data_IF_113664976096
#
_entry.id   IF_113664976096
#
_cell.length_a   1.000
_cell.length_b   1.000
_cell.length_c   1.000
_cell.angle_alpha   90.00
_cell.angle_beta   90.00
_cell.angle_gamma   90.00
#
_symmetry.space_group_name_H-M   'P 1'
#
loop_
_entity.id
_entity.type
_entity.pdbx_description
1 polymer ?
#
# COMPACT_ATOMS: atom_id res chain seq x y z
N UNK A 1 8.33 -10.50 -7.55
CA UNK A 1 7.61 -9.46 -7.40
C UNK A 1 6.40 -9.90 -8.01
N UNK A 2 4.94 -9.33 -7.60
CA UNK A 2 3.76 -9.71 -8.45
C UNK A 2 3.77 -9.22 -9.75
N UNK A 3 4.26 -9.85 -11.14
CA UNK A 3 3.78 -9.79 -12.08
C UNK A 3 2.85 -8.78 -12.62
N UNK A 4 1.38 -9.49 -12.05
CA UNK A 4 0.26 -8.66 -12.27
C UNK A 4 -0.11 -7.29 -11.62
N UNK A 5 1.13 -6.69 -10.61
CA UNK A 5 0.40 -5.73 -10.03
C UNK A 5 1.85 -4.40 -10.49
N UNK A 6 2.47 -5.39 -10.84
CA UNK A 6 3.26 -4.56 -11.59
C UNK A 6 2.96 -4.19 -13.33
N UNK A 7 2.01 -4.73 -13.97
CA UNK A 7 1.49 -4.47 -15.30
C UNK A 7 0.14 -3.54 -15.39
N UNK A 8 -0.11 -3.70 -13.76
CA UNK A 8 -1.13 -2.61 -13.52
C UNK A 8 -0.82 -1.14 -12.94
N UNK A 9 0.55 -1.61 -12.60
CA UNK A 9 0.89 -0.09 -12.29
C UNK A 9 1.54 0.56 -13.42
N UNK A 10 1.70 -0.08 -14.42
CA UNK A 10 2.60 -0.11 -15.69
C UNK A 10 1.13 1.19 -16.78
N UNK A 11 0.53 0.52 -16.21
CA UNK A 11 -0.63 0.60 -17.29
C UNK A 11 -1.63 2.18 -16.60
N UNK A 12 -1.38 2.22 -15.39
CA UNK A 12 -2.24 3.64 -14.97
C UNK A 12 -1.29 4.65 -14.57
N UNK A 13 0.24 4.43 -14.67
CA UNK A 13 0.78 5.57 -14.39
C UNK A 13 2.03 5.22 -15.18
N UNK A 14 2.11 5.22 -16.61
CA UNK A 14 2.94 4.64 -17.44
C UNK A 14 4.54 5.45 -17.61
N UNK A 15 4.38 6.70 -17.19
CA UNK A 15 5.60 7.58 -17.03
C UNK A 15 6.49 7.77 -15.65
N UNK A 16 6.26 6.21 -14.83
CA UNK A 16 6.50 6.34 -13.49
C UNK A 16 7.91 6.37 -14.24
N UNK A 17 8.74 6.60 -12.94
CA UNK A 17 10.22 6.27 -13.40
C UNK A 17 10.80 6.01 -12.13
N UNK A 18 10.26 5.58 -11.66
CA UNK A 18 10.60 5.08 -10.03
C UNK A 18 10.48 3.46 -9.85
N UNK A 19 11.37 2.41 -9.38
CA UNK A 19 10.99 1.18 -9.04
C UNK A 19 9.44 1.19 -8.13
N UNK A 20 8.80 0.13 -8.72
CA UNK A 20 7.73 -0.29 -8.17
C UNK A 20 7.53 -1.16 -7.12
N UNK A 21 7.53 -0.48 -5.56
CA UNK A 21 7.87 -1.31 -4.64
C UNK A 21 6.26 -1.69 -4.51
N UNK A 22 5.55 -2.80 -4.32
CA UNK A 22 4.29 -3.14 -3.92
C UNK A 22 4.49 -3.31 -2.07
N UNK A 23 4.01 -2.57 -1.59
CA UNK A 23 3.69 -2.83 -0.12
C UNK A 23 2.55 -2.61 0.56
N UNK A 24 1.67 -3.07 1.98
CA UNK A 24 0.71 -2.58 2.23
C UNK A 24 1.41 -1.82 3.74
N UNK A 25 0.99 -0.13 3.74
CA UNK A 25 0.96 0.60 5.04
C UNK A 25 0.40 0.39 6.11
N UNK A 26 1.05 -0.14 7.41
CA UNK A 26 0.31 -0.67 8.37
C UNK A 26 0.53 -0.02 9.80
N UNK A 27 1.47 1.41 9.82
CA UNK A 27 1.13 2.19 10.58
C UNK A 27 2.35 3.38 10.47
N UNK A 28 1.41 4.71 10.34
CA UNK A 28 2.36 5.63 10.00
C UNK A 28 2.57 6.83 11.12
N UNK A 29 3.38 7.62 10.82
CA UNK A 29 3.87 8.67 12.19
C UNK A 29 5.08 8.46 12.54
N UNK A 30 5.23 9.21 13.65
CA UNK A 30 7.11 8.74 14.26
C UNK A 30 6.93 7.90 15.17
N UNK A 31 7.93 6.73 15.52
CA UNK A 31 7.64 5.81 16.11
C UNK A 31 9.24 5.75 17.03
N UNK A 32 9.53 5.27 18.12
CA UNK A 32 11.33 4.95 18.71
C UNK A 32 11.12 3.45 17.63
N UNK A 33 12.64 3.34 17.21
CA UNK A 33 13.51 2.48 16.52
C UNK A 33 13.21 1.07 17.25
N UNK A 34 13.04 1.13 18.34
CA UNK A 34 12.99 -0.42 19.39
C UNK A 34 11.94 -0.81 19.27
N UNK A 35 11.00 -0.30 19.69
CA UNK A 35 9.90 -0.75 19.47
C UNK A 35 8.98 -0.52 18.05
N UNK A 36 9.85 -0.36 17.18
CA UNK A 36 9.53 0.08 15.69
C UNK A 36 9.64 -1.53 15.43
N UNK A 37 10.71 -2.06 15.44
CA UNK A 37 11.63 -3.16 15.19
C UNK A 37 10.94 -4.35 15.91
N UNK A 38 10.36 -4.36 17.10
CA UNK A 38 9.72 -5.69 17.15
C UNK A 38 8.72 -5.84 16.97
N UNK A 39 7.66 -4.69 17.25
CA UNK A 39 6.79 -4.84 16.09
C UNK A 39 6.41 -5.05 14.51
N UNK A 40 7.68 -4.75 13.59
CA UNK A 40 7.65 -5.45 12.33
C UNK A 40 7.73 -6.72 12.18
N UNK A 41 9.16 -6.88 13.24
CA UNK A 41 9.37 -8.65 13.80
C UNK A 41 7.99 -9.34 13.73
N UNK A 42 7.29 -9.37 14.78
CA UNK A 42 6.27 -10.28 15.06
C UNK A 42 5.26 -10.18 14.17
N UNK A 43 4.99 -8.80 13.46
CA UNK A 43 3.90 -8.39 12.30
C UNK A 43 4.29 -9.26 10.80
N UNK A 44 5.61 -9.36 10.73
CA UNK A 44 5.82 -9.97 9.63
C UNK A 44 5.91 -11.56 9.73
N UNK A 45 6.45 -12.17 11.07
CA UNK A 45 6.20 -13.37 11.45
C UNK A 45 4.69 -13.99 11.18
N UNK A 46 3.70 -13.29 11.33
CA UNK A 46 2.22 -13.58 11.42
C UNK A 46 1.94 -13.82 9.95
N UNK A 47 2.11 -12.64 8.74
CA UNK A 47 1.63 -11.69 8.05
C UNK A 47 2.23 -12.77 6.76
N UNK A 48 3.58 -13.41 6.89
CA UNK A 48 4.32 -13.71 5.65
C UNK A 48 3.74 -14.78 4.91
N UNK A 49 3.61 -15.38 4.10
CA UNK A 49 2.93 -16.27 3.12
C UNK A 49 1.58 -16.11 2.91
N UNK A 50 0.59 -15.25 3.80
CA UNK A 50 -0.77 -15.12 3.58
C UNK A 50 -1.15 -14.21 2.16
N UNK A 51 -1.95 -14.92 1.46
CA UNK A 51 -2.23 -14.61 0.18
C UNK A 51 -3.52 -13.18 0.39
N UNK A 52 -2.75 -12.11 -0.43
CA UNK A 52 -3.95 -11.04 -0.56
C UNK A 52 -4.53 -11.34 -1.75
N UNK A 53 -6.33 -11.21 -1.61
CA UNK A 53 -6.52 -10.98 -3.51
C UNK A 53 -7.08 -9.41 -3.37
N UNK A 54 -6.75 -8.64 -4.24
CA UNK A 54 -7.47 -7.61 -4.31
C UNK A 54 -8.59 -7.94 -5.20
N UNK A 55 -9.84 -7.22 -4.62
CA UNK A 55 -11.40 -7.16 -5.31
C UNK A 55 -11.59 -5.44 -6.00
N UNK A 56 -10.64 -4.97 -5.78
CA UNK A 56 -11.34 -3.17 -6.11
C UNK A 56 -9.66 -2.52 -6.05
N UNK A 57 -10.21 -1.36 -7.00
CA UNK A 57 -9.41 -0.02 -7.39
C UNK A 57 -10.42 1.07 -6.92
N UNK A 58 -9.42 1.69 -6.04
CA UNK A 58 -9.78 3.04 -5.43
C UNK A 58 -9.54 4.77 -6.08
N UNK A 59 -10.04 5.09 -6.46
CA UNK A 59 -9.33 6.97 -6.79
C UNK A 59 -9.48 7.84 -5.37
N UNK A 60 -9.08 8.30 -5.05
CA UNK A 60 -8.73 8.83 -3.17
C UNK A 60 -8.41 9.98 -3.00
N UNK A 61 -9.15 10.78 -2.63
CA UNK A 61 -8.12 11.82 -1.71
C UNK A 61 -7.19 11.42 -0.45
N UNK A 62 -5.68 11.40 -0.41
CA UNK A 62 -4.76 10.77 0.33
C UNK A 62 -3.11 11.53 -0.05
N UNK A 63 -2.47 11.31 0.39
CA UNK A 63 -1.03 12.22 0.33
C UNK A 63 -0.31 12.38 1.66
N UNK A 64 0.66 12.77 1.67
CA UNK A 64 2.06 12.90 2.72
C UNK A 64 1.56 14.42 3.03
N UNK A 65 0.86 15.31 2.01
CA UNK A 65 0.61 16.55 2.64
C UNK A 65 -1.02 16.48 3.12
N UNK A 66 -1.73 15.38 3.11
CA UNK A 66 -3.59 15.08 4.11
C UNK A 66 -2.98 14.62 4.94
N UNK A 67 -4.19 15.51 5.73
CA UNK A 67 -4.12 14.53 7.30
C UNK A 67 -4.75 13.03 6.69
N UNK A 68 -3.99 12.25 7.79
CA UNK A 68 -5.73 11.11 7.59
C UNK A 68 -6.38 11.26 7.61
N UNK A 69 -7.63 12.01 8.86
CA UNK A 69 -8.43 12.42 8.93
C UNK A 69 -9.53 12.60 7.91
N UNK A 70 -8.61 13.34 6.55
CA UNK A 70 -9.60 13.86 5.44
C UNK A 70 -9.13 12.77 4.71
N UNK A 71 -8.77 11.61 4.76
CA UNK A 71 -8.41 10.93 3.71
C UNK A 71 -10.05 10.39 3.46
N UNK A 72 -10.15 10.19 1.88
CA UNK A 72 -11.68 9.55 1.45
C UNK A 72 -11.27 9.05 0.02
N UNK A 73 -12.64 8.67 -0.06
CA UNK A 73 -12.54 7.64 -1.59
C UNK A 73 -13.66 8.58 -2.19
N UNK A 74 -13.11 8.93 -3.39
CA UNK A 74 -13.75 9.66 -4.73
C UNK A 74 -14.94 9.11 -5.47
N UNK A 75 -14.07 7.60 -5.36
CA UNK A 75 -14.21 6.45 -6.84
C UNK A 75 -14.12 5.53 -6.39
N UNK A 76 -14.61 4.24 -6.28
CA UNK A 76 -14.46 2.46 -6.67
C UNK A 76 -15.03 1.95 -8.12
N UNK A 77 -13.56 1.13 -8.35
CA UNK A 77 -14.12 0.44 -9.49
C UNK A 77 -13.80 -0.98 -9.15
N UNK A 78 -14.41 -1.75 -9.36
CA UNK A 78 -14.87 -3.81 -8.98
C UNK A 78 -13.39 -3.93 -10.16
N UNK A 79 -12.73 -5.18 -9.32
CA UNK A 79 -11.61 -5.95 -10.34
C UNK A 79 -12.33 -7.21 -9.77
N UNK A 80 -12.38 -8.05 -11.54
CA UNK A 80 -13.23 -9.20 -11.59
C UNK A 80 -12.29 -10.20 -11.17
#
# INVERSE_FOLDING_TARGET
MSAPLAALKQRLDPQAREPFLPHVSLLYGPVAAGPKAEAAAQVSATLTGHPIRFDRLCVVTSGQDVPIADWRIVETAMLG
#
